data_IF_958965142400
#
_entry.id   IF_958965142400
#
_cell.length_a   1.000
_cell.length_b   1.000
_cell.length_c   1.000
_cell.angle_alpha   90.00
_cell.angle_beta   90.00
_cell.angle_gamma   90.00
#
_symmetry.space_group_name_H-M   'P 1'
#
loop_
_entity.id
_entity.type
_entity.pdbx_description
1 polymer ?
#
# COMPACT_ATOMS: atom_id res chain seq x y z
N UNK A 1 -5.77 -11.33 15.06
CA UNK A 1 -4.53 -11.58 13.83
C UNK A 1 -3.70 -10.97 13.66
N UNK A 2 -2.19 -10.81 13.36
CA UNK A 2 -1.21 -9.61 13.22
C UNK A 2 -0.19 -10.28 11.96
N UNK A 3 -0.12 -9.45 11.28
CA UNK A 3 0.64 -10.43 10.24
C UNK A 3 0.22 -11.37 9.32
N UNK A 4 -0.89 -12.12 9.49
CA UNK A 4 -1.32 -12.54 9.33
C UNK A 4 -0.93 -14.03 10.35
N UNK A 5 -0.70 -13.45 11.88
CA UNK A 5 -0.06 -14.38 12.70
C UNK A 5 -1.01 -14.59 13.88
N UNK A 6 -2.01 -15.45 14.21
CA UNK A 6 -2.59 -15.25 15.96
C UNK A 6 -1.27 -15.19 16.96
N UNK A 7 -1.20 -13.76 18.10
CA UNK A 7 -0.23 -13.96 18.64
C UNK A 7 -0.45 -14.51 19.69
N UNK A 8 -1.68 -15.33 20.41
CA UNK A 8 -2.24 -16.25 21.41
C UNK A 8 -1.74 -17.19 20.99
N UNK A 9 -1.94 -17.95 20.09
CA UNK A 9 -1.51 -18.96 19.48
C UNK A 9 0.33 -19.70 20.16
N UNK A 10 0.69 -18.98 20.10
CA UNK A 10 2.53 -18.92 20.63
C UNK A 10 2.78 -18.40 22.09
N UNK A 11 3.76 -18.82 22.37
CA UNK A 11 4.36 -17.78 23.22
C UNK A 11 4.59 -16.63 22.83
N UNK A 12 4.22 -15.55 23.45
CA UNK A 12 4.30 -13.62 23.35
C UNK A 12 5.78 -13.22 22.58
N UNK A 13 7.27 -13.41 23.55
CA UNK A 13 8.68 -13.38 22.01
C UNK A 13 8.16 -14.11 21.09
N UNK A 14 8.38 -15.03 21.13
CA UNK A 14 7.93 -15.45 19.65
C UNK A 14 6.78 -14.94 18.87
N UNK A 15 5.88 -14.85 19.42
CA UNK A 15 4.83 -14.05 18.23
C UNK A 15 5.13 -12.94 17.87
N UNK A 16 5.63 -12.01 18.46
CA UNK A 16 6.76 -10.82 18.40
C UNK A 16 8.00 -11.17 17.19
N UNK A 17 8.72 -11.83 17.28
CA UNK A 17 9.44 -12.38 16.46
C UNK A 17 8.80 -12.66 15.17
N UNK A 18 7.88 -13.66 15.32
CA UNK A 18 7.11 -14.36 14.07
C UNK A 18 6.04 -13.08 13.08
N UNK A 19 6.02 -12.13 13.85
CA UNK A 19 4.98 -10.75 13.08
C UNK A 19 5.92 -9.90 12.65
N UNK A 20 7.56 -9.91 13.57
CA UNK A 20 8.23 -8.47 12.85
C UNK A 20 8.85 -9.52 11.22
N UNK A 21 9.06 -10.88 11.84
CA UNK A 21 9.05 -11.73 10.09
C UNK A 21 8.55 -11.37 9.22
N UNK A 22 7.11 -12.16 9.38
CA UNK A 22 6.41 -11.93 8.27
C UNK A 22 6.05 -10.38 7.72
N UNK A 23 6.18 -9.62 8.64
CA UNK A 23 6.08 -7.95 8.00
C UNK A 23 6.85 -7.81 7.32
N UNK A 24 8.50 -7.94 7.42
CA UNK A 24 9.54 -7.79 6.59
C UNK A 24 9.49 -8.98 5.47
N UNK A 25 9.01 -10.07 5.30
CA UNK A 25 8.53 -10.64 4.41
C UNK A 25 7.81 -10.55 3.07
N UNK A 26 6.60 -9.71 3.80
CA UNK A 26 5.58 -9.13 2.65
C UNK A 26 6.06 -7.25 2.45
N UNK A 27 6.79 -6.59 3.25
CA UNK A 27 7.44 -5.59 2.55
C UNK A 27 8.26 -6.15 1.40
N UNK A 28 9.31 -6.52 1.74
CA UNK A 28 9.96 -7.41 0.72
C UNK A 28 9.96 -8.44 -0.57
N UNK A 29 8.57 -8.19 -0.41
CA UNK A 29 7.80 -8.92 -1.38
C UNK A 29 7.77 -7.69 -2.69
N UNK A 30 7.16 -6.59 -1.92
CA UNK A 30 7.36 -5.09 -3.07
C UNK A 30 8.58 -4.40 -3.39
N UNK A 31 9.49 -4.73 -2.56
CA UNK A 31 10.94 -4.72 -2.61
C UNK A 31 12.26 -5.03 -2.37
N UNK A 32 12.56 -6.34 -2.97
CA UNK A 32 13.19 -7.41 -2.81
C UNK A 32 14.83 -6.49 -2.46
N UNK A 33 14.86 -5.52 -3.04
CA UNK A 33 16.67 -5.15 -2.53
C UNK A 33 16.43 -3.98 -1.76
N UNK A 34 15.45 -3.54 -1.08
CA UNK A 34 15.70 -2.76 -0.28
C UNK A 34 16.63 -3.25 1.36
N UNK A 35 17.56 -2.49 1.69
CA UNK A 35 18.23 -3.26 2.75
C UNK A 35 17.57 -3.12 4.03
N UNK A 36 16.77 -3.76 4.69
CA UNK A 36 16.24 -3.87 6.11
C UNK A 36 17.39 -3.36 7.04
N UNK A 37 18.14 -3.38 7.18
CA UNK A 37 20.01 -2.91 7.75
C UNK A 37 20.06 -1.75 7.88
N UNK A 38 20.35 -1.03 9.29
CA UNK A 38 21.15 0.44 8.81
C UNK A 38 22.61 0.31 7.73
N UNK A 39 22.44 0.76 7.05
CA UNK A 39 23.66 0.81 6.42
C UNK A 39 24.22 2.02 6.65
N UNK A 40 26.01 1.94 7.18
CA UNK A 40 26.74 2.43 7.91
C UNK A 40 26.92 4.46 7.01
N UNK A 41 26.82 4.26 6.04
CA UNK A 41 26.09 5.38 5.22
C UNK A 41 25.35 5.32 4.30
N UNK A 42 23.94 6.16 4.54
CA UNK A 42 22.71 5.96 3.67
C UNK A 42 23.51 7.16 2.90
N UNK A 43 23.86 6.06 1.37
CA UNK A 43 23.79 7.45 0.36
C UNK A 43 22.61 8.12 0.11
N UNK A 44 22.97 9.29 -0.05
CA UNK A 44 21.64 10.25 0.48
C UNK A 44 20.95 10.23 -0.35
N UNK A 45 20.53 9.29 -1.18
CA UNK A 45 19.51 9.38 -2.36
C UNK A 45 18.62 8.07 -1.88
N UNK A 46 18.50 7.25 -1.15
CA UNK A 46 17.54 6.20 -1.16
C UNK A 46 16.18 6.66 -0.20
N UNK A 47 15.03 6.65 -0.68
CA UNK A 47 13.97 6.61 0.29
C UNK A 47 13.90 5.83 1.50
N UNK A 48 13.57 5.95 2.60
CA UNK A 48 13.22 5.49 3.78
C UNK A 48 12.17 5.28 4.20
N UNK A 49 11.88 3.86 4.67
CA UNK A 49 10.31 3.49 5.08
C UNK A 49 10.76 2.88 6.17
N UNK A 50 9.67 4.22 7.34
CA UNK A 50 9.33 3.78 8.64
C UNK A 50 7.65 3.60 8.75
N UNK A 51 8.00 2.13 9.60
CA UNK A 51 6.59 1.65 9.83
C UNK A 51 6.11 1.23 11.36
N UNK A 52 5.02 2.23 12.01
CA UNK A 52 4.85 1.88 13.32
C UNK A 52 3.37 1.46 13.35
N UNK A 53 3.41 0.30 14.23
CA UNK A 53 2.15 -0.55 14.68
C UNK A 53 1.64 -0.23 15.34
N UNK A 54 1.12 0.33 16.08
CA UNK A 54 0.69 0.57 17.90
C UNK A 54 -0.77 0.16 18.07
N UNK A 55 -0.93 -1.59 17.79
CA UNK A 55 -2.20 -1.91 17.89
C UNK A 55 -2.22 -2.39 20.24
N UNK A 56 -0.89 -2.65 20.28
CA UNK A 56 -0.93 -2.52 22.05
C UNK A 56 -0.18 -1.40 22.92
N UNK A 57 -0.45 -0.27 22.18
CA UNK A 57 -0.12 0.88 23.17
C UNK A 57 -1.04 2.18 22.52
N UNK A 58 -1.36 2.74 23.92
CA UNK A 58 -2.22 3.86 23.42
C UNK A 58 -2.21 4.74 22.69
N UNK A 59 -2.97 5.45 21.50
CA UNK A 59 -3.56 6.41 20.86
C UNK A 59 -2.42 7.11 20.96
N UNK A 60 -2.41 7.84 19.80
CA UNK A 60 -1.52 9.45 19.95
C UNK A 60 -1.72 9.91 20.50
N UNK A 61 -1.04 11.23 20.63
CA UNK A 61 -1.80 12.23 21.68
C UNK A 61 -1.92 13.59 20.59
N UNK A 62 -2.82 14.40 21.26
CA UNK A 62 -2.56 15.66 21.02
C UNK A 62 -1.49 16.78 20.98
N UNK A 63 -0.65 16.51 21.70
CA UNK A 63 1.04 16.87 22.04
C UNK A 63 1.78 16.53 21.07
N UNK A 64 1.45 15.72 20.19
CA UNK A 64 2.00 15.17 19.03
C UNK A 64 3.39 13.95 19.57
N UNK A 65 2.98 12.88 20.33
CA UNK A 65 3.28 11.78 20.56
C UNK A 65 2.68 10.54 20.35
N UNK A 66 3.24 9.65 20.07
CA UNK A 66 2.96 8.54 19.80
C UNK A 66 3.66 7.56 20.64
N UNK A 67 3.47 6.51 20.84
CA UNK A 67 3.98 5.07 21.58
C UNK A 67 4.99 4.43 21.29
N UNK A 68 5.71 3.49 22.07
CA UNK A 68 6.70 2.73 21.71
C UNK A 68 6.75 1.44 23.02
N UNK A 69 6.69 0.68 23.53
CA UNK A 69 7.55 -0.76 24.47
C UNK A 69 8.83 -0.43 24.92
N UNK A 70 8.97 -0.05 25.94
CA UNK A 70 10.38 -0.64 26.56
C UNK A 70 10.97 -1.74 26.07
N UNK A 71 12.36 -1.91 26.10
CA UNK A 71 13.14 -3.46 26.10
C UNK A 71 12.27 -4.62 26.72
N UNK A 72 11.85 -4.23 27.79
CA UNK A 72 11.28 -5.24 28.52
C UNK A 72 9.77 -5.50 28.26
N UNK A 73 9.02 -4.64 27.64
CA UNK A 73 7.51 -5.08 27.36
C UNK A 73 6.92 -4.29 28.67
N UNK A 74 7.29 -3.71 29.53
CA UNK A 74 6.75 -3.30 31.03
C UNK A 74 5.88 -2.02 30.72
N UNK A 75 6.66 -1.20 30.15
CA UNK A 75 6.47 0.45 30.26
C UNK A 75 5.89 0.74 28.54
N UNK A 76 4.91 1.86 28.46
CA UNK A 76 5.10 2.98 27.01
C UNK A 76 5.71 3.75 27.32
N UNK A 77 6.53 4.20 26.29
CA UNK A 77 7.74 4.95 26.16
C UNK A 77 7.00 6.30 25.22
N UNK A 78 6.74 7.89 25.55
CA UNK A 78 6.23 8.34 24.54
C UNK A 78 7.47 8.34 23.37
N UNK A 79 7.01 8.65 22.09
CA UNK A 79 7.61 8.97 21.39
C UNK A 79 7.18 9.90 20.35
N UNK A 80 7.76 11.24 20.67
CA UNK A 80 7.86 12.36 20.05
C UNK A 80 7.40 12.68 18.50
N UNK A 81 6.27 12.84 17.79
CA UNK A 81 6.38 13.07 16.24
C UNK A 81 7.44 14.26 15.68
N UNK A 82 7.97 14.74 16.68
CA UNK A 82 9.06 15.74 16.08
C UNK A 82 10.07 14.76 15.92
N UNK A 83 10.93 13.51 16.61
CA UNK A 83 11.78 12.79 16.54
C UNK A 83 11.74 12.17 14.95
N UNK A 84 10.52 11.52 15.27
CA UNK A 84 10.12 10.66 14.33
C UNK A 84 10.20 11.63 12.74
N UNK A 85 10.03 13.19 12.67
CA UNK A 85 10.49 13.71 11.75
C UNK A 85 11.34 14.10 11.56
N UNK A 86 12.57 14.18 12.26
CA UNK A 86 14.28 14.77 12.29
C UNK A 86 15.20 13.55 12.44
N UNK A 87 14.72 11.73 12.15
CA UNK A 87 15.37 11.11 11.85
C UNK A 87 15.79 10.44 10.71
N UNK A 88 14.69 10.47 9.73
CA UNK A 88 15.20 10.53 8.13
C UNK A 88 15.76 11.90 7.83
N UNK A 89 16.88 11.76 7.51
CA UNK A 89 17.87 12.91 6.87
C UNK A 89 17.89 12.78 5.58
N UNK A 90 16.67 11.75 4.74
CA UNK A 90 16.94 11.07 3.54
C UNK A 90 15.21 11.22 3.04
N UNK A 91 14.53 11.40 2.01
CA UNK A 91 13.08 11.19 1.14
C UNK A 91 12.64 10.02 2.53
N UNK A 92 11.54 10.20 2.46
CA UNK A 92 10.68 9.27 3.84
C UNK A 92 9.08 9.22 3.23
N UNK A 93 8.97 7.38 3.69
CA UNK A 93 7.70 7.16 3.63
C UNK A 93 7.11 6.18 4.82
N UNK A 94 6.37 7.22 5.54
CA UNK A 94 6.00 6.59 7.24
C UNK A 94 4.66 6.12 6.96
N UNK A 95 4.29 5.11 7.73
CA UNK A 95 3.03 3.84 8.04
C UNK A 95 2.72 4.17 9.48
N UNK A 96 1.66 4.66 9.73
CA UNK A 96 0.93 4.58 10.97
C UNK A 96 -0.18 3.60 10.98
N UNK A 97 -0.19 2.63 11.52
CA UNK A 97 -1.15 1.40 11.95
C UNK A 97 -1.47 1.78 13.07
N UNK A 98 -2.44 2.66 13.40
CA UNK A 98 -2.96 2.52 14.90
C UNK A 98 -4.32 3.32 14.84
N UNK A 99 -4.86 3.28 16.07
CA UNK A 99 -6.28 3.96 16.61
C UNK A 99 -5.81 5.41 16.46
N UNK A 100 -6.43 6.43 16.11
CA UNK A 100 -6.41 8.38 15.95
C UNK A 100 -5.07 8.34 15.06
N UNK A 101 -4.60 7.85 14.16
CA UNK A 101 -3.71 7.93 13.23
C UNK A 101 -3.73 9.53 12.46
N UNK A 102 -4.79 9.66 12.57
CA UNK A 102 -4.90 11.24 11.91
C UNK A 102 -4.30 12.24 12.91
N UNK A 103 -4.39 11.93 14.41
CA UNK A 103 -3.16 12.62 15.38
C UNK A 103 -1.64 13.08 14.76
N UNK A 104 -1.52 11.91 14.20
CA UNK A 104 0.20 11.85 13.66
C UNK A 104 0.07 12.86 12.54
N UNK A 105 -0.50 12.88 11.63
CA UNK A 105 -0.70 13.48 10.72
C UNK A 105 -0.88 15.07 11.19
N UNK A 106 -1.93 15.52 11.82
CA UNK A 106 -2.07 16.81 12.46
C UNK A 106 -0.63 17.36 12.96
N UNK A 107 0.19 16.37 13.54
CA UNK A 107 1.51 17.05 14.36
C UNK A 107 2.65 16.79 13.26
N UNK A 108 2.60 15.91 12.43
CA UNK A 108 3.62 16.62 10.91
C UNK A 108 3.24 17.83 10.28
N UNK A 109 2.15 17.90 10.35
CA UNK A 109 1.88 19.11 9.44
C UNK A 109 1.84 20.31 10.09
N UNK A 110 1.91 20.58 11.29
CA UNK A 110 2.25 21.51 12.41
C UNK A 110 3.89 21.62 12.30
N UNK A 111 4.23 20.67 12.34
CA UNK A 111 6.08 20.52 12.14
C UNK A 111 6.52 21.42 11.15
N UNK A 112 5.49 21.14 9.72
CA UNK A 112 5.77 21.68 8.51
C UNK A 112 5.30 23.27 8.84
N UNK A 113 4.41 23.94 9.41
CA UNK A 113 4.40 24.93 9.28
C UNK A 113 4.70 25.60 10.28
N UNK A 114 5.49 25.26 11.70
CA UNK A 114 6.23 26.28 12.25
C UNK A 114 7.42 26.58 12.08
N UNK A 115 8.09 26.02 11.12
CA UNK A 115 9.68 25.69 10.31
C UNK A 115 10.71 25.36 11.16
N UNK A 116 10.02 24.49 11.89
CA UNK A 116 11.35 23.96 12.94
C UNK A 116 12.10 22.89 12.84
N UNK A 117 12.20 22.71 11.42
CA UNK A 117 12.78 21.78 10.47
C UNK A 117 14.10 22.24 10.47
N UNK A 118 15.10 21.23 11.25
CA UNK A 118 16.36 21.70 10.76
C UNK A 118 17.06 22.17 9.27
N UNK A 119 16.02 22.34 8.42
CA UNK A 119 16.53 22.31 6.67
C UNK A 119 15.73 23.55 6.33
N UNK A 120 16.57 24.40 6.69
CA UNK A 120 16.30 25.60 5.66
C UNK A 120 16.15 25.33 4.45
N UNK A 121 15.28 25.80 3.42
CA UNK A 121 15.34 25.38 1.87
C UNK A 121 15.00 24.74 0.65
N UNK A 122 15.04 23.09 2.07
CA UNK A 122 14.10 21.92 1.05
C UNK A 122 12.67 22.09 1.09
N UNK A 123 11.97 21.44 0.19
CA UNK A 123 11.13 21.11 0.01
C UNK A 123 11.25 20.29 0.79
N UNK A 124 10.35 19.12 1.97
CA UNK A 124 10.57 18.18 2.91
C UNK A 124 9.07 16.75 2.13
N UNK A 125 10.32 16.07 2.01
CA UNK A 125 10.11 14.55 0.77
C UNK A 125 9.55 13.70 2.20
N UNK A 126 8.72 14.02 2.37
CA UNK A 126 7.57 12.70 3.47
C UNK A 126 6.42 12.62 3.18
N UNK A 127 6.46 11.34 2.51
CA UNK A 127 4.98 10.75 2.42
C UNK A 127 4.23 10.18 4.22
N UNK A 128 3.13 10.51 3.79
CA UNK A 128 2.48 9.73 5.09
C UNK A 128 1.46 8.92 5.31
N UNK A 129 1.18 7.66 5.30
CA UNK A 129 0.68 6.29 5.12
C UNK A 129 -0.55 6.59 6.72
N UNK A 130 -1.40 7.19 7.25
CA UNK A 130 -2.45 7.13 8.21
C UNK A 130 -3.80 6.11 8.21
N UNK A 131 -3.83 5.35 9.34
CA UNK A 131 -4.66 4.23 9.13
C UNK A 131 -5.97 4.69 9.11
N UNK A 132 -6.33 5.33 9.75
CA UNK A 132 -7.56 6.02 10.20
C UNK A 132 -7.59 7.78 10.60
N UNK A 133 -8.74 8.69 10.90
CA UNK A 133 -8.74 9.34 11.17
C UNK A 133 -7.75 9.91 12.62
N UNK A 134 -8.31 11.10 13.02
CA UNK A 134 -8.22 11.46 14.47
C UNK A 134 -9.01 11.08 15.69
N UNK A 135 -9.73 11.14 15.30
CA UNK A 135 -10.64 10.43 16.36
C UNK A 135 -11.79 9.03 16.38
N UNK A 136 -10.95 8.55 15.05
CA UNK A 136 -11.85 7.18 14.98
C UNK A 136 -10.89 5.88 15.61
N UNK A 137 -11.34 4.75 15.84
CA UNK A 137 -10.63 3.20 16.64
C UNK A 137 -10.44 2.38 15.13
N UNK A 138 -9.87 1.88 15.58
CA UNK A 138 -9.72 0.76 14.60
C UNK A 138 -10.31 -0.54 14.93
N UNK A 139 -10.79 -1.00 13.32
CA UNK A 139 -12.31 -2.72 13.41
C UNK A 139 -11.54 -3.63 14.69
N UNK A 140 -12.42 -3.64 15.71
CA UNK A 140 -11.87 -4.92 16.35
C UNK A 140 -12.73 -6.20 16.40
N UNK A 141 -13.27 -6.43 14.90
CA UNK A 141 -13.91 -7.18 14.33
C UNK A 141 -12.98 -8.66 14.79
N UNK A 142 -13.61 -9.94 14.87
CA UNK A 142 -12.43 -10.92 14.67
C UNK A 142 -12.30 -11.82 13.35
N UNK A 143 -13.52 -11.27 12.74
CA UNK A 143 -13.44 -11.57 11.00
C UNK A 143 -12.39 -11.08 10.33
N UNK A 144 -11.53 -9.97 10.66
CA UNK A 144 -10.44 -9.39 10.35
C UNK A 144 -9.25 -9.48 11.03
N UNK A 145 -8.13 -9.62 10.34
CA UNK A 145 -6.67 -8.83 11.41
C UNK A 145 -6.64 -7.61 12.10
N UNK A 146 -5.88 -7.79 13.29
CA UNK A 146 -5.97 -6.48 13.64
C UNK A 146 -5.67 -5.19 13.43
N UNK A 147 -4.54 -5.74 12.09
CA UNK A 147 -3.48 -4.96 11.11
C UNK A 147 -4.21 -4.57 9.62
N UNK A 148 -5.63 -4.78 9.98
CA UNK A 148 -6.18 -4.02 8.53
C UNK A 148 -5.63 -3.55 7.20
N UNK A 149 -5.20 -2.41 8.20
CA UNK A 149 -4.41 -0.97 7.26
C UNK A 149 -3.11 -1.98 6.93
N UNK A 150 -2.09 -2.21 7.30
CA UNK A 150 -0.95 -3.07 7.13
C UNK A 150 -1.56 -4.10 5.93
N UNK A 151 -2.33 -4.92 6.35
CA UNK A 151 -2.67 -5.78 5.60
C UNK A 151 -3.27 -5.67 4.31
N UNK A 152 -4.01 -4.37 3.91
CA UNK A 152 -4.62 -3.71 2.72
C UNK A 152 -3.06 -3.52 2.25
N UNK A 153 -2.09 -2.76 2.70
CA UNK A 153 -0.75 -2.34 2.10
C UNK A 153 0.35 -3.31 1.64
N UNK A 154 -0.08 -4.49 2.30
CA UNK A 154 1.42 -5.21 2.67
C UNK A 154 1.03 -6.79 1.12
N UNK A 155 -0.81 -6.51 1.70
CA UNK A 155 -0.55 -8.53 1.56
C UNK A 155 -2.02 -7.47 1.16
N UNK A 156 -2.63 -6.84 -0.23
CA UNK A 156 -3.51 -6.85 -0.90
C UNK A 156 -4.85 -7.74 -1.31
N UNK A 157 -3.98 -8.29 -2.04
CA UNK A 157 -4.78 -10.13 -2.69
C UNK A 157 -5.63 -10.79 -1.48
N UNK A 158 -4.22 -11.42 -0.62
CA UNK A 158 -5.28 -11.85 0.82
C UNK A 158 -5.86 -11.15 1.08
N UNK A 159 -6.10 -9.60 1.64
CA UNK A 159 -6.64 -8.89 2.59
C UNK A 159 -8.27 -8.90 1.37
N UNK A 160 -8.02 -8.58 -0.07
CA UNK A 160 -9.73 -8.61 -0.75
C UNK A 160 -10.14 -9.84 -0.84
N UNK A 161 -9.38 -10.88 -0.84
CA UNK A 161 -10.01 -12.38 -0.75
C UNK A 161 -10.93 -12.49 0.70
N UNK A 162 -10.47 -12.27 1.86
CA UNK A 162 -11.23 -11.73 3.15
C UNK A 162 -11.74 -11.07 3.48
N UNK A 163 -11.98 -10.22 2.60
CA UNK A 163 -13.30 -8.94 2.96
C UNK A 163 -14.37 -9.19 2.22
N UNK A 164 -14.67 -10.37 1.23
CA UNK A 164 -15.89 -10.85 -0.01
C UNK A 164 -15.81 -9.80 0.04
N UNK A 165 -15.40 -9.36 -0.93
CA UNK A 165 -15.10 -8.25 -1.99
C UNK A 165 -15.90 -8.56 -3.49
N UNK A 166 -17.11 -8.06 -3.27
CA UNK A 166 -17.93 -8.31 -4.50
C UNK A 166 -17.31 -7.77 -5.92
N UNK A 167 -16.41 -8.51 -5.57
CA UNK A 167 -15.93 -7.74 -6.80
C UNK A 167 -16.03 -9.05 -7.92
N UNK A 168 -16.68 -8.88 -9.36
CA UNK A 168 -17.07 -10.15 -10.70
C UNK A 168 -15.69 -10.81 -10.69
N UNK A 169 -14.71 -9.96 -10.99
CA UNK A 169 -13.07 -10.72 -11.11
C UNK A 169 -12.93 -11.60 -10.28
N UNK A 170 -13.13 -11.24 -8.88
CA UNK A 170 -12.46 -11.82 -8.18
C UNK A 170 -13.53 -13.10 -7.63
N UNK A 171 -14.48 -13.23 -7.55
CA UNK A 171 -15.82 -13.76 -8.30
C UNK A 171 -15.65 -15.03 -8.76
N UNK A 172 -15.32 -14.70 -10.21
CA UNK A 172 -15.12 -15.73 -10.94
C UNK A 172 -13.80 -16.21 -10.58
N UNK A 173 -12.66 -15.45 -9.93
CA UNK A 173 -11.80 -16.66 -9.80
C UNK A 173 -11.98 -17.66 -8.78
N UNK A 174 -12.74 -16.92 -7.41
CA UNK A 174 -12.94 -17.68 -6.38
C UNK A 174 -14.08 -19.04 -6.46
N UNK A 175 -14.95 -18.63 -7.43
CA UNK A 175 -16.19 -19.66 -7.93
C UNK A 175 -15.20 -20.98 -8.42
N UNK A 176 -13.63 -21.20 -9.23
CA UNK A 176 -13.17 -22.02 -9.65
C UNK A 176 -12.31 -22.64 -8.79
N UNK A 177 -11.57 -22.05 -7.44
CA UNK A 177 -11.28 -22.60 -6.59
C UNK A 177 -11.57 -23.93 -6.14
N UNK A 178 -12.92 -24.17 -5.48
CA UNK A 178 -13.25 -25.80 -5.56
C UNK A 178 -12.71 -26.51 -6.21
N UNK A 179 -13.08 -26.87 -7.81
CA UNK A 179 -12.69 -27.40 -8.67
C UNK A 179 -11.50 -27.93 -8.99
N UNK A 180 -10.25 -26.56 -8.85
CA UNK A 180 -8.75 -26.21 -8.98
C UNK A 180 -8.24 -27.09 -7.81
N UNK A 181 -8.95 -27.24 -6.83
CA UNK A 181 -8.41 -28.05 -5.55
C UNK A 181 -8.67 -29.44 -5.39
N UNK A 182 -9.56 -29.64 -5.62
CA UNK A 182 -10.03 -31.39 -6.08
C UNK A 182 -9.78 -31.90 -6.90
N UNK A 183 -9.35 -31.59 -7.66
CA UNK A 183 -8.38 -31.79 -8.86
C UNK A 183 -6.95 -31.46 -9.37
N UNK A 184 -6.46 -31.83 -9.41
CA UNK A 184 -5.32 -31.47 -9.70
C UNK A 184 -4.96 -31.48 -11.31
N UNK A 185 -5.72 -32.05 -11.91
CA UNK A 185 -5.46 -32.01 -13.55
C UNK A 185 -6.76 -31.00 -14.29
N UNK A 186 -7.67 -30.00 -13.40
CA UNK A 186 -8.66 -29.15 -13.68
C UNK A 186 -7.84 -27.79 -14.45
N UNK A 187 -8.26 -27.63 -15.28
CA UNK A 187 -7.43 -26.03 -16.26
C UNK A 187 -8.13 -24.99 -15.54
N UNK A 188 -7.32 -24.48 -14.80
CA UNK A 188 -7.72 -22.60 -14.66
C UNK A 188 -8.00 -21.78 -15.92
N UNK A 189 -9.46 -21.66 -15.56
CA UNK A 189 -9.88 -20.78 -17.16
C UNK A 189 -9.59 -18.70 -16.69
N UNK A 190 -8.61 -18.52 -17.74
CA UNK A 190 -8.76 -17.09 -17.90
C UNK A 190 -10.03 -16.27 -17.28
N UNK A 191 -9.79 -15.01 -16.74
CA UNK A 191 -10.83 -14.11 -16.44
C UNK A 191 -10.61 -13.25 -18.03
N UNK A 192 -12.06 -12.84 -18.64
CA UNK A 192 -12.31 -12.11 -19.76
C UNK A 192 -11.86 -10.33 -19.16
N UNK A 193 -11.66 -10.19 -18.34
CA UNK A 193 -11.36 -8.92 -17.30
C UNK A 193 -10.46 -8.07 -18.54
N UNK A 194 -8.96 -8.45 -19.13
CA UNK A 194 -8.38 -7.66 -20.29
C UNK A 194 -9.05 -7.39 -21.18
N UNK A 195 -9.64 -8.62 -21.80
CA UNK A 195 -11.00 -8.37 -23.32
C UNK A 195 -11.56 -7.66 -23.00
N UNK A 196 -12.76 -7.37 -21.95
CA UNK A 196 -13.14 -6.53 -21.41
C UNK A 196 -13.02 -4.98 -21.15
N UNK A 197 -11.69 -5.04 -20.60
CA UNK A 197 -11.39 -3.06 -20.85
C UNK A 197 -10.76 -3.35 -21.97
N UNK A 198 -10.07 -4.04 -22.94
CA UNK A 198 -9.55 -3.48 -24.14
C UNK A 198 -10.84 -3.20 -25.23
N UNK A 199 -12.29 -3.71 -25.16
CA UNK A 199 -13.23 -3.72 -25.78
C UNK A 199 -13.59 -2.06 -25.11
N UNK A 200 -13.92 -1.79 -24.34
CA UNK A 200 -14.17 -0.89 -23.45
C UNK A 200 -13.48 0.79 -23.82
N UNK A 201 -12.19 0.44 -23.90
CA UNK A 201 -10.92 1.40 -24.61
C UNK A 201 -11.44 1.55 -25.95
N UNK A 202 -11.37 0.49 -26.73
CA UNK A 202 -12.00 0.39 -28.14
C UNK A 202 -13.20 1.33 -28.62
N UNK A 203 -13.97 1.04 -28.01
CA UNK A 203 -15.64 1.67 -27.59
C UNK A 203 -14.96 3.41 -27.55
N UNK A 204 -14.41 3.60 -26.44
CA UNK A 204 -13.34 4.94 -25.86
C UNK A 204 -13.13 5.42 -26.61
N UNK A 205 -11.95 4.84 -27.65
CA UNK A 205 -11.24 5.72 -28.77
C UNK A 205 -12.56 6.22 -30.15
N UNK A 206 -13.20 5.68 -30.12
CA UNK A 206 -14.19 5.97 -31.53
C UNK A 206 -15.00 7.10 -31.19
N UNK A 207 -15.31 7.48 -30.17
CA UNK A 207 -15.64 8.80 -29.50
C UNK A 207 -14.76 9.68 -28.59
N UNK A 208 -13.41 9.61 -29.12
CA UNK A 208 -12.70 10.42 -27.91
C UNK A 208 -12.40 11.74 -28.83
N UNK A 209 -11.86 12.50 -28.00
CA UNK A 209 -11.77 13.87 -28.02
C UNK A 209 -10.85 14.75 -26.77
N UNK A 210 -9.56 15.72 -27.52
CA UNK A 210 -8.78 16.91 -26.57
C UNK A 210 -9.55 17.07 -25.50
N UNK A 211 -11.09 17.08 -25.83
CA UNK A 211 -11.70 18.20 -24.92
C UNK A 211 -12.16 17.25 -24.05
N UNK A 212 -12.35 15.95 -23.76
CA UNK A 212 -13.07 14.98 -23.08
C UNK A 212 -12.50 14.31 -21.93
N UNK A 213 -12.45 14.18 -21.31
CA UNK A 213 -11.83 13.30 -20.16
C UNK A 213 -10.57 12.32 -20.52
N UNK A 214 -9.83 11.70 -20.16
CA UNK A 214 -8.75 10.77 -20.72
C UNK A 214 -9.78 9.24 -20.20
N UNK A 215 -9.42 8.32 -21.07
CA UNK A 215 -9.98 6.71 -20.92
C UNK A 215 -9.28 6.40 -19.98
N UNK A 216 -10.23 5.82 -19.00
CA UNK A 216 -9.92 5.09 -17.76
C UNK A 216 -9.38 4.00 -17.89
N UNK A 217 -9.62 3.29 -19.17
CA UNK A 217 -9.05 2.24 -19.17
C UNK A 217 -7.48 2.42 -19.66
N UNK A 218 -7.10 3.47 -20.10
CA UNK A 218 -5.37 3.87 -20.34
C UNK A 218 -4.64 3.14 -19.66
N UNK A 219 -4.42 2.94 -17.89
CA UNK A 219 -3.62 2.41 -17.49
C UNK A 219 -3.92 1.02 -17.50
N UNK A 220 -4.71 0.44 -17.87
CA UNK A 220 -5.25 -1.49 -18.25
C UNK A 220 -4.51 -1.32 -19.53
N UNK A 221 -4.47 -0.73 -20.45
CA UNK A 221 -3.87 -1.04 -21.76
C UNK A 221 -2.26 -0.99 -21.30
N UNK A 222 -2.00 -0.40 -20.93
CA UNK A 222 -0.38 -0.31 -20.26
C UNK A 222 -0.07 -1.16 -19.69
N UNK A 223 -0.87 -2.04 -18.57
CA UNK A 223 -0.71 -3.01 -18.39
C UNK A 223 -1.02 -4.25 -18.93
N UNK A 224 -1.83 -4.46 -19.88
CA UNK A 224 -1.92 -5.52 -20.68
C UNK A 224 -0.68 -5.99 -21.75
N UNK A 225 0.55 -4.73 -21.89
CA UNK A 225 1.94 -4.86 -22.87
C UNK A 225 2.04 -5.73 -22.17
N UNK A 226 2.46 -6.33 -20.89
CA UNK A 226 3.05 -7.26 -20.50
C UNK A 226 3.10 -8.49 -20.85
N UNK A 227 1.23 -9.00 -21.34
CA UNK A 227 0.52 -10.03 -20.86
C UNK A 227 1.09 -10.17 -22.43
N UNK A 228 1.51 -11.62 -23.01
CA UNK A 228 1.74 -11.76 -24.16
C UNK A 228 0.37 -12.14 -25.04
N UNK A 229 -0.87 -12.50 -24.49
CA UNK A 229 -2.00 -13.10 -25.54
C UNK A 229 -2.24 -11.93 -25.56
N UNK A 230 -2.50 -10.84 -25.07
CA UNK A 230 -3.54 -9.96 -25.70
C UNK A 230 -2.28 -8.52 -25.83
N UNK A 231 -0.84 -8.48 -25.86
CA UNK A 231 -0.18 -7.56 -26.57
C UNK A 231 -0.60 -7.06 -27.54
N UNK A 232 -0.68 -7.66 -29.10
CA UNK A 232 -0.79 -7.03 -30.19
C UNK A 232 -2.12 -6.09 -30.41
N UNK A 233 -3.18 -6.91 -29.92
CA UNK A 233 -4.05 -5.63 -29.89
C UNK A 233 -4.20 -4.64 -28.64
N UNK A 234 -3.39 -4.67 -27.68
CA UNK A 234 -3.09 -3.87 -26.98
C UNK A 234 -2.60 -2.73 -27.68
N UNK A 235 -1.33 -3.35 -28.37
CA UNK A 235 -0.69 -2.31 -29.18
C UNK A 235 -1.45 -1.90 -30.27
N UNK A 236 -2.32 -2.45 -31.14
CA UNK A 236 -3.05 -1.58 -31.90
C UNK A 236 -3.92 -0.47 -31.11
N UNK A 237 -4.46 -0.29 -30.27
CA UNK A 237 -5.40 0.08 -30.09
C UNK A 237 -4.23 1.33 -29.42
N UNK A 238 -3.23 1.09 -28.82
CA UNK A 238 -2.69 2.24 -27.73
C UNK A 238 -2.02 2.84 -29.04
N UNK A 239 -1.57 2.25 -30.67
CA UNK A 239 -0.85 3.37 -31.29
C UNK A 239 -2.35 3.89 -32.40
N UNK A 240 -3.50 3.73 -32.17
CA UNK A 240 -4.76 4.40 -32.78
C UNK A 240 -5.49 5.73 -31.59
N UNK A 241 -4.92 5.83 -30.75
CA UNK A 241 -5.03 6.26 -29.39
C UNK A 241 -3.66 7.84 -29.70
N UNK A 242 -2.51 7.24 -29.36
CA UNK A 242 -1.51 8.06 -29.82
C UNK A 242 -1.99 8.69 -31.40
N UNK A 243 -2.22 8.50 -32.11
CA UNK A 243 -2.91 9.02 -33.81
C UNK A 243 -3.90 10.01 -33.39
N UNK A 244 -4.45 10.45 -32.45
CA UNK A 244 -5.38 11.38 -31.69
C UNK A 244 -4.84 12.62 -31.79
N UNK A 245 -3.70 12.75 -31.38
CA UNK A 245 -2.56 14.22 -31.29
C UNK A 245 -1.59 14.16 -30.11
N UNK A 246 -0.95 15.27 -30.21
CA UNK A 246 -0.19 15.23 -28.76
C UNK A 246 -0.63 15.41 -27.31
N UNK A 247 -2.08 15.65 -26.99
CA UNK A 247 -2.59 15.43 -26.14
C UNK A 247 -2.32 13.70 -25.69
N UNK A 248 -2.61 13.39 -26.25
CA UNK A 248 -2.87 11.45 -26.44
C UNK A 248 -1.23 10.94 -25.72
N UNK A 249 -0.19 11.77 -26.68
CA UNK A 249 0.67 11.19 -26.29
C UNK A 249 1.80 12.06 -24.93
N UNK A 250 1.05 13.13 -24.56
CA UNK A 250 1.38 13.65 -22.80
C UNK A 250 0.99 12.87 -22.02
N UNK A 251 -0.50 12.28 -22.34
CA UNK A 251 -1.41 11.80 -20.95
C UNK A 251 -0.39 10.35 -21.07
N UNK A 252 0.51 9.67 -21.98
CA UNK A 252 1.14 8.32 -21.64
C UNK A 252 2.70 8.64 -21.12
N UNK A 253 3.43 9.72 -21.44
CA UNK A 253 4.75 10.05 -20.99
C UNK A 253 4.62 10.55 -19.75
N UNK A 254 3.62 11.11 -19.00
CA UNK A 254 3.44 11.88 -17.55
C UNK A 254 3.33 10.62 -16.76
#
# INVERSE_FOLDING_TARGET
MECWTDPFSIAPQKAVETIWKNLRDQYEMWQPKACSNVEVDPIVNKRVLFHCNGHGVPKPTVNGESWLFNKSYTQYIPLPISDVDSWPKAPSICVFDCSAAGMVVISFIELLDCGTSNYPGSSRDCILLAACEAHETLPQSAEFPADVFTSCLTTPIKMTLRWDARDMAAEICLSQLPLLVEDPNAEFQPSSFFTDQLIAFEVCLDHGSEHKKPPEQLPIVVQVLLSQCHRFRALVLLGRFLDMGPWAVDLLVL
#
